data_IF_863918046967
#
_entry.id   IF_863918046967
#
_cell.length_a   1.000
_cell.length_b   1.000
_cell.length_c   1.000
_cell.angle_alpha   90.00
_cell.angle_beta   90.00
_cell.angle_gamma   90.00
#
_symmetry.space_group_name_H-M   'P 1'
#
loop_
_entity.id
_entity.type
_entity.pdbx_description
1 polymer ?
#
# COMPACT_ATOMS: atom_id res chain seq x y z
N UNK A 1 -3.56 -14.65 -13.19
CA UNK A 1 -3.14 -13.69 -12.29
C UNK A 1 -3.32 -11.97 -12.31
N UNK A 2 -4.16 -11.43 -12.28
CA UNK A 2 -3.45 -9.83 -12.35
C UNK A 2 -3.01 -9.09 -11.85
N UNK A 3 -2.27 -8.11 -11.89
CA UNK A 3 -1.49 -7.36 -11.25
C UNK A 3 -2.37 -6.40 -10.07
N UNK A 4 -1.85 -6.48 -8.65
CA UNK A 4 -2.24 -5.52 -7.45
C UNK A 4 -1.55 -4.39 -7.52
N UNK A 5 -2.20 -3.04 -7.69
CA UNK A 5 -1.92 -2.03 -7.08
C UNK A 5 -2.01 -1.68 -5.62
N UNK A 6 -0.90 -1.33 -4.70
CA UNK A 6 -1.17 -1.20 -3.49
C UNK A 6 -0.86 -0.11 -3.10
N UNK A 7 -1.54 0.77 -2.01
CA UNK A 7 -1.21 1.86 -1.29
C UNK A 7 -1.12 1.24 0.27
N UNK A 8 -0.27 1.11 0.31
CA UNK A 8 0.35 0.90 2.10
C UNK A 8 0.79 1.75 2.68
N UNK A 9 -0.28 2.01 4.19
CA UNK A 9 -0.19 2.55 4.73
C UNK A 9 0.85 2.23 6.16
N UNK A 10 1.78 3.12 6.59
CA UNK A 10 2.60 2.70 7.18
C UNK A 10 2.61 4.00 8.40
N UNK A 11 2.62 3.16 9.34
CA UNK A 11 2.87 4.07 10.87
C UNK A 11 4.31 4.20 11.31
N UNK A 12 4.80 6.13 10.77
CA UNK A 12 6.23 6.33 10.97
C UNK A 12 6.85 6.12 12.19
N UNK A 13 5.98 6.40 13.70
CA UNK A 13 6.52 6.49 14.32
C UNK A 13 7.27 4.35 14.99
N UNK A 14 6.00 4.01 14.59
CA UNK A 14 6.50 1.93 14.25
C UNK A 14 7.21 2.06 13.80
N UNK A 15 7.77 2.32 12.43
CA UNK A 15 8.86 1.87 11.42
C UNK A 15 10.38 2.56 12.08
N UNK A 16 10.00 3.87 12.83
CA UNK A 16 11.25 4.46 13.25
C UNK A 16 11.74 3.94 14.79
N UNK A 17 10.99 3.23 15.22
CA UNK A 17 11.16 2.65 16.48
C UNK A 17 11.66 0.85 15.88
N UNK A 18 11.39 0.12 14.98
CA UNK A 18 12.21 -0.76 14.59
C UNK A 18 13.61 -0.68 13.96
N UNK A 19 13.52 0.63 13.15
CA UNK A 19 14.81 0.60 12.69
C UNK A 19 15.91 1.21 13.36
N UNK A 20 15.71 1.67 14.85
CA UNK A 20 16.45 1.69 15.66
C UNK A 20 17.21 0.51 16.17
N UNK A 21 16.25 -0.33 16.34
CA UNK A 21 16.80 -1.54 17.14
C UNK A 21 17.78 -2.74 16.34
N UNK A 22 18.61 -3.05 16.63
CA UNK A 22 19.75 -3.51 16.06
C UNK A 22 19.25 -4.97 15.13
N UNK A 23 19.49 -5.93 14.45
CA UNK A 23 19.14 -6.59 13.45
C UNK A 23 18.96 -7.90 14.14
N UNK A 24 19.87 -8.38 15.26
CA UNK A 24 19.59 -9.62 16.06
C UNK A 24 18.46 -8.95 16.75
N UNK A 25 18.24 -8.36 17.47
CA UNK A 25 17.05 -8.11 18.37
C UNK A 25 15.63 -8.09 17.56
N UNK A 26 15.52 -8.02 16.58
CA UNK A 26 14.51 -8.03 15.44
C UNK A 26 14.51 -8.99 15.56
N UNK A 27 15.61 -9.92 15.06
CA UNK A 27 15.28 -11.31 14.74
C UNK A 27 14.63 -12.71 15.29
N UNK A 28 15.38 -12.22 16.83
CA UNK A 28 15.13 -12.98 17.72
C UNK A 28 13.28 -12.31 18.60
N UNK A 29 13.22 -11.42 18.40
CA UNK A 29 11.95 -10.61 18.95
C UNK A 29 10.68 -11.02 18.02
N UNK A 30 11.14 -11.48 16.79
CA UNK A 30 10.11 -11.86 15.23
C UNK A 30 10.16 -13.13 15.84
N UNK A 31 11.09 -14.26 16.46
CA UNK A 31 11.13 -15.80 16.61
C UNK A 31 10.15 -16.00 17.45
N UNK A 32 10.62 -15.19 18.82
CA UNK A 32 9.50 -15.22 19.94
C UNK A 32 8.24 -14.39 19.60
N UNK A 33 7.51 -14.29 18.89
CA UNK A 33 6.64 -13.44 18.73
C UNK A 33 6.26 -12.06 19.67
N UNK A 34 7.52 -11.65 20.49
CA UNK A 34 7.34 -10.26 21.05
C UNK A 34 7.19 -8.97 20.51
N UNK A 35 6.85 -8.95 19.11
CA UNK A 35 7.16 -7.35 18.80
C UNK A 35 5.48 -7.32 18.36
N UNK A 36 4.96 -8.36 18.06
CA UNK A 36 3.42 -8.50 18.16
C UNK A 36 2.72 -7.05 18.87
N UNK A 37 2.86 -7.14 20.26
CA UNK A 37 1.69 -5.58 20.71
C UNK A 37 2.25 -4.34 20.09
N UNK A 38 3.84 -4.23 19.82
CA UNK A 38 4.19 -3.23 19.16
C UNK A 38 3.42 -2.75 17.77
N UNK A 39 3.18 -3.93 16.67
CA UNK A 39 2.55 -3.68 15.68
C UNK A 39 1.09 -2.39 15.72
N UNK A 40 1.19 -2.05 14.62
CA UNK A 40 0.18 -1.21 14.48
C UNK A 40 -1.27 -2.01 15.06
N UNK A 41 -2.70 -1.35 14.91
CA UNK A 41 -3.83 -1.62 15.45
C UNK A 41 -4.01 -2.31 13.83
N UNK A 42 -4.74 -3.91 13.96
CA UNK A 42 -5.21 -3.85 12.19
C UNK A 42 -6.38 -3.00 11.83
N UNK A 43 -6.60 -2.55 10.81
CA UNK A 43 -7.49 -1.86 10.06
C UNK A 43 -9.00 -2.80 9.92
N UNK A 44 -10.08 -2.65 9.79
CA UNK A 44 -11.22 -3.65 10.06
C UNK A 44 -11.36 -3.48 8.46
N UNK A 45 -10.65 -2.69 7.57
CA UNK A 45 -11.44 -2.04 6.30
C UNK A 45 -9.96 -1.98 5.09
N UNK A 46 -9.04 -2.53 5.45
CA UNK A 46 -8.17 -2.71 4.56
C UNK A 46 -6.81 -3.90 4.80
N UNK A 47 -6.62 -4.66 3.45
CA UNK A 47 -5.74 -5.99 3.79
C UNK A 47 -4.73 -5.30 4.83
N UNK A 48 -4.31 -6.74 5.55
CA UNK A 48 -3.32 -6.73 6.46
C UNK A 48 -2.85 -7.83 6.20
N UNK A 49 -0.92 -8.68 6.49
CA UNK A 49 -0.68 -9.99 6.74
C UNK A 49 -1.30 -10.06 8.00
N UNK A 50 -1.68 -11.53 8.44
CA UNK A 50 -1.23 -11.85 9.66
C UNK A 50 -0.20 -11.67 10.44
N UNK A 51 0.13 -11.77 11.83
CA UNK A 51 1.54 -11.19 12.06
C UNK A 51 2.52 -12.75 11.90
N UNK A 52 2.11 -13.65 11.84
CA UNK A 52 2.91 -14.54 11.68
C UNK A 52 3.50 -14.43 10.15
N UNK A 53 2.64 -14.22 9.08
CA UNK A 53 3.21 -13.93 7.33
C UNK A 53 4.14 -13.25 7.66
N UNK A 54 3.40 -11.88 8.42
CA UNK A 54 5.05 -10.50 8.18
C UNK A 54 6.01 -11.37 9.05
N UNK A 55 5.97 -11.88 10.04
CA UNK A 55 7.21 -12.12 10.71
C UNK A 55 7.70 -13.37 9.66
N UNK A 56 7.49 -13.76 9.09
CA UNK A 56 8.38 -15.05 8.30
C UNK A 56 8.53 -14.72 7.29
N UNK A 57 7.82 -13.62 6.37
CA UNK A 57 8.71 -12.81 5.02
C UNK A 57 9.97 -12.17 5.62
N UNK A 58 9.74 -11.60 6.62
CA UNK A 58 11.12 -10.64 7.25
C UNK A 58 11.84 -11.92 7.39
N UNK A 59 11.62 -13.43 8.61
CA UNK A 59 12.89 -13.77 8.95
C UNK A 59 13.23 -14.94 7.47
N UNK A 60 12.27 -14.78 6.55
CA UNK A 60 12.98 -15.88 5.46
C UNK A 60 13.91 -14.92 4.74
N UNK A 61 13.83 -13.49 4.54
CA UNK A 61 14.63 -12.50 3.92
C UNK A 61 15.89 -12.65 4.76
N UNK A 62 15.81 -12.17 5.95
CA UNK A 62 16.73 -11.60 6.72
C UNK A 62 17.71 -13.30 6.52
N UNK A 63 17.40 -14.26 6.74
CA UNK A 63 18.45 -15.23 6.79
C UNK A 63 19.13 -15.92 5.55
N UNK A 64 18.62 -15.16 4.99
CA UNK A 64 19.65 -14.93 3.66
C UNK A 64 20.18 -13.81 3.39
N UNK A 65 20.55 -13.25 4.39
CA UNK A 65 21.47 -11.88 4.23
C UNK A 65 22.43 -12.37 5.20
N UNK A 66 23.69 -12.99 4.69
CA UNK A 66 24.89 -13.66 5.57
C UNK A 66 26.23 -12.89 5.73
N UNK A 67 26.26 -11.59 4.89
CA UNK A 67 27.69 -10.92 5.14
C UNK A 67 26.70 -9.61 5.77
N UNK A 68 25.89 -9.80 6.75
CA UNK A 68 25.51 -8.23 7.16
C UNK A 68 25.93 -8.71 8.78
N UNK A 69 26.27 -7.35 9.41
CA UNK A 69 26.40 -7.43 10.85
C UNK A 69 25.40 -7.02 11.28
N UNK A 70 24.54 -7.98 12.19
CA UNK A 70 23.72 -8.05 12.83
C UNK A 70 23.45 -7.46 14.59
N UNK A 71 24.56 -6.89 14.53
CA UNK A 71 24.64 -6.08 15.67
C UNK A 71 24.43 -4.64 15.54
N UNK A 72 24.97 -3.97 14.63
CA UNK A 72 23.96 -2.79 14.13
C UNK A 72 22.48 -2.31 13.83
N UNK A 73 22.03 -1.54 14.19
CA UNK A 73 20.58 -0.93 14.09
C UNK A 73 20.59 -1.44 12.68
N UNK A 74 19.18 -1.59 12.68
CA UNK A 74 18.60 -1.98 11.05
C UNK A 74 19.13 -0.63 9.84
N UNK A 75 18.64 0.35 10.83
CA UNK A 75 19.00 1.40 9.49
C UNK A 75 20.19 1.75 9.03
N UNK A 76 21.59 1.34 9.54
CA UNK A 76 22.96 1.20 9.58
C UNK A 76 23.28 -0.04 8.35
N UNK A 77 22.34 -1.75 9.15
CA UNK A 77 22.60 -2.35 8.20
C UNK A 77 22.24 -2.77 6.60
N UNK A 78 20.75 -2.56 6.51
CA UNK A 78 19.94 -2.45 5.59
C UNK A 78 20.45 -1.71 4.60
N UNK A 79 21.27 -0.90 4.29
CA UNK A 79 21.71 0.06 3.05
C UNK A 79 22.76 -1.00 2.87
N UNK A 80 23.42 -1.64 3.54
CA UNK A 80 24.78 -2.63 3.10
C UNK A 80 24.43 -3.73 2.59
N UNK A 81 22.75 -4.14 2.17
CA UNK A 81 22.69 -5.29 1.91
C UNK A 81 22.35 -4.88 0.03
N UNK A 82 22.64 -5.67 -0.65
CA UNK A 82 21.94 -6.14 -2.46
C UNK A 82 21.04 -5.51 -2.34
N UNK A 83 20.11 -5.90 -1.52
CA UNK A 83 18.38 -5.70 -2.16
C UNK A 83 17.70 -6.01 -0.47
N UNK A 84 18.58 -4.70 0.05
CA UNK A 84 18.12 -3.63 1.07
C UNK A 84 16.38 -3.28 1.08
N UNK A 85 16.45 -2.89 0.16
CA UNK A 85 15.08 -2.19 -0.05
C UNK A 85 13.79 -2.93 0.05
N UNK A 86 13.81 -4.45 0.12
CA UNK A 86 13.23 -5.63 0.11
C UNK A 86 13.18 -6.10 1.85
N UNK A 87 14.07 -5.76 2.54
CA UNK A 87 14.31 -5.79 3.63
C UNK A 87 13.33 -4.66 4.48
N UNK A 88 13.76 -3.20 4.01
CA UNK A 88 12.70 -2.11 4.25
C UNK A 88 11.12 -2.43 4.26
N UNK A 89 10.77 -3.22 2.81
CA UNK A 89 9.02 -3.34 2.42
C UNK A 89 8.34 -4.37 3.50
N UNK A 90 9.50 -5.58 3.78
CA UNK A 90 9.27 -5.98 4.99
C UNK A 90 8.71 -5.44 6.21
N UNK A 91 9.57 -5.03 6.70
CA UNK A 91 9.59 -3.94 7.91
C UNK A 91 8.56 -2.76 7.96
N UNK A 92 8.29 -2.25 6.54
CA UNK A 92 7.21 -1.10 6.63
C UNK A 92 5.41 -1.93 6.50
N UNK A 93 5.54 -3.19 5.89
CA UNK A 93 4.18 -4.28 5.85
C UNK A 93 4.05 -4.58 7.56
N UNK A 94 5.04 -4.80 7.77
CA UNK A 94 5.01 -4.86 9.40
C UNK A 94 4.84 -3.67 10.44
N UNK A 95 4.87 -2.80 9.71
CA UNK A 95 4.64 -1.24 10.75
C UNK A 95 3.46 -0.74 10.15
N UNK A 96 2.65 -1.25 9.41
CA UNK A 96 1.65 -1.37 8.57
C UNK A 96 0.05 -1.66 9.50
N UNK A 97 -1.10 -0.66 9.46
CA UNK A 97 -2.29 -1.09 9.73
C UNK A 97 -3.09 -1.67 8.43
N UNK A 98 -2.34 -1.33 7.86
CA UNK A 98 -3.33 -2.20 6.42
C UNK A 98 -2.59 -1.61 4.79
N UNK A 99 -3.20 -2.04 4.26
CA UNK A 99 -2.59 -1.70 2.49
C UNK A 99 -4.41 -1.41 2.43
N UNK A 100 -4.28 -0.67 1.13
CA UNK A 100 -5.53 -0.84 -0.24
C UNK A 100 -4.78 -1.40 -1.43
N UNK A 101 -6.10 -2.22 -1.95
CA UNK A 101 -5.36 -3.37 -2.25
C UNK A 101 -6.06 -3.46 -3.91
N UNK A 102 -6.28 -3.22 -5.23
CA UNK A 102 -7.36 -3.52 -5.92
C UNK A 102 -6.23 -3.69 -7.56
N UNK A 103 -6.84 -4.76 -8.57
CA UNK A 103 -6.59 -5.47 -9.41
C UNK A 103 -6.12 -3.82 -10.46
N UNK A 104 -4.77 -3.55 -10.93
CA UNK A 104 -4.55 -2.40 -11.84
C UNK A 104 -5.46 -2.28 -12.86
N UNK A 105 -6.16 -3.15 -13.67
CA UNK A 105 -7.54 -2.97 -14.51
C UNK A 105 -8.52 -2.22 -13.85
N UNK A 106 -8.84 -2.33 -12.72
CA UNK A 106 -10.06 -1.26 -11.84
C UNK A 106 -9.59 0.21 -11.31
N UNK A 107 -7.83 0.41 -11.24
CA UNK A 107 -7.56 1.03 -10.63
C UNK A 107 -7.71 2.70 -11.61
N UNK A 108 -7.78 2.47 -12.90
CA UNK A 108 -7.69 3.14 -14.22
C UNK A 108 -9.43 3.80 -13.88
N UNK A 109 -10.29 3.13 -13.43
CA UNK A 109 -11.85 3.47 -13.39
C UNK A 109 -11.45 4.82 -12.74
N UNK A 110 -11.21 4.25 -11.03
CA UNK A 110 -10.82 5.21 -10.12
C UNK A 110 -10.65 6.05 -10.26
N UNK A 111 -9.31 6.27 -10.66
CA UNK A 111 -8.57 7.10 -11.33
C UNK A 111 -9.15 8.45 -11.98
N UNK A 112 -9.69 7.76 -13.28
CA UNK A 112 -10.35 8.43 -13.74
C UNK A 112 -11.78 9.48 -13.45
N UNK A 113 -12.28 8.66 -12.77
CA UNK A 113 -13.09 9.14 -11.65
C UNK A 113 -12.90 10.26 -10.70
N UNK A 114 -12.48 9.88 -9.95
CA UNK A 114 -11.50 10.97 -8.69
C UNK A 114 -10.74 12.32 -9.20
N UNK A 115 -10.30 11.64 -10.57
CA UNK A 115 -9.38 13.12 -11.31
C UNK A 115 -10.27 13.57 -12.07
N UNK A 116 -11.06 13.14 -12.69
CA UNK A 116 -12.31 14.23 -13.86
C UNK A 116 -11.42 14.08 -14.95
N UNK A 117 -10.28 12.98 -15.36
CA UNK A 117 -9.38 13.23 -16.43
C UNK A 117 -9.50 11.65 -16.46
N UNK A 118 -9.16 11.07 -18.28
CA UNK A 118 -8.64 9.72 -18.45
C UNK A 118 -7.11 9.61 -18.02
N UNK A 119 -6.65 8.17 -17.29
CA UNK A 119 -5.77 7.69 -16.72
C UNK A 119 -4.85 7.02 -18.00
N UNK A 120 -3.58 7.58 -18.58
CA UNK A 120 -3.30 6.63 -20.34
C UNK A 120 -2.46 5.73 -19.98
N UNK A 121 -1.93 5.87 -19.38
CA UNK A 121 -0.54 4.85 -18.98
C UNK A 121 -0.56 3.85 -17.67
N UNK A 122 -0.05 3.10 -17.61
CA UNK A 122 0.06 2.18 -16.63
C UNK A 122 1.22 2.99 -15.28
N UNK A 123 2.32 3.56 -16.06
CA UNK A 123 3.03 4.23 -15.20
C UNK A 123 2.24 5.58 -14.42
N UNK A 124 1.68 6.13 -15.23
CA UNK A 124 0.45 6.88 -14.45
C UNK A 124 0.13 6.65 -13.01
N UNK A 125 -0.30 5.46 -12.65
CA UNK A 125 -0.83 4.68 -11.88
C UNK A 125 0.07 4.85 -10.54
N UNK A 126 0.86 4.89 -11.18
CA UNK A 126 2.26 4.66 -9.70
C UNK A 126 3.38 6.15 -9.60
N UNK A 127 2.78 7.41 -10.75
CA UNK A 127 3.00 8.87 -10.47
C UNK A 127 3.07 9.40 -9.55
N UNK A 128 3.98 9.90 -8.48
CA UNK A 128 3.95 10.82 -7.83
C UNK A 128 2.91 11.99 -7.86
N UNK A 129 3.09 12.39 -8.82
CA UNK A 129 2.06 13.75 -9.32
C UNK A 129 0.28 13.14 -9.67
N UNK A 130 0.34 11.71 -10.01
CA UNK A 130 -1.53 11.55 -9.68
C UNK A 130 -1.74 11.08 -8.68
N UNK A 131 -0.41 10.73 -7.39
CA UNK A 131 -1.41 10.60 -6.18
C UNK A 131 -1.12 11.54 -5.31
N UNK A 132 -0.50 12.69 -5.44
CA UNK A 132 -0.92 13.99 -5.20
C UNK A 132 -2.16 14.85 -5.57
N UNK A 133 -2.74 14.80 -6.99
CA UNK A 133 -3.48 15.35 -7.31
C UNK A 133 -4.90 14.25 -6.62
N UNK A 134 -4.91 12.80 -6.88
CA UNK A 134 -5.94 11.86 -6.12
C UNK A 134 -5.89 12.51 -4.76
N UNK A 135 -5.51 12.46 -3.56
CA UNK A 135 -4.70 13.15 -2.28
C UNK A 135 -5.59 14.64 -2.10
N UNK A 136 -5.45 15.38 -3.36
CA UNK A 136 -6.20 17.04 -3.63
C UNK A 136 -7.97 16.78 -3.53
N UNK A 137 -8.14 15.61 -4.66
CA UNK A 137 -9.56 15.30 -4.95
C UNK A 137 -10.06 15.11 -3.78
N UNK A 138 -9.38 13.79 -3.28
CA UNK A 138 -10.41 12.75 -2.70
C UNK A 138 -10.65 13.66 -1.30
N UNK A 139 -9.95 14.49 -0.56
CA UNK A 139 -11.41 15.77 0.21
C UNK A 139 -12.41 16.24 -0.02
N UNK A 140 -12.53 16.24 -1.60
CA UNK A 140 -13.78 16.93 -1.88
C UNK A 140 -15.22 16.65 -1.85
N UNK A 141 -14.99 14.80 -1.53
CA UNK A 141 -16.46 14.15 -2.36
C UNK A 141 -16.19 13.56 -0.79
N UNK A 142 -17.58 12.99 -0.20
CA UNK A 142 -17.85 11.82 1.03
C UNK A 142 -17.44 10.44 -0.22
N UNK A 143 -17.29 9.41 0.95
CA UNK A 143 -17.30 8.10 0.53
C UNK A 143 -17.90 7.46 -0.31
N UNK A 144 -19.10 7.93 0.01
CA UNK A 144 -20.92 7.73 -0.71
C UNK A 144 -20.92 8.15 -1.90
N UNK A 145 -20.65 9.76 -2.37
CA UNK A 145 -20.35 10.05 -3.44
C UNK A 145 -19.73 9.75 -4.74
N UNK A 146 -18.04 9.17 -3.90
CA UNK A 146 -17.10 8.69 -4.89
C UNK A 146 -17.60 7.41 -5.14
N UNK A 147 -18.19 6.48 -4.77
CA UNK A 147 -18.52 4.96 -4.72
C UNK A 147 -19.40 5.26 -5.84
N UNK A 148 -21.10 5.79 -5.49
CA UNK A 148 -21.85 6.29 -6.80
C UNK A 148 -21.10 6.61 -7.77
N UNK A 149 -20.02 7.70 -7.76
CA UNK A 149 -19.47 8.04 -9.08
C UNK A 149 -18.74 6.83 -9.93
N UNK A 150 -18.36 6.22 -8.81
CA UNK A 150 -16.92 5.08 -9.74
C UNK A 150 -18.47 4.39 -10.37
N UNK A 151 -19.33 3.52 -9.46
CA UNK A 151 -20.21 2.77 -9.85
C UNK A 151 -21.55 2.92 -11.43
N UNK A 152 -21.69 4.42 -11.41
CA UNK A 152 -22.32 5.11 -12.46
C UNK A 152 -21.47 4.79 -13.71
N UNK A 153 -20.48 5.12 -13.40
CA UNK A 153 -19.26 5.25 -14.64
C UNK A 153 -19.17 3.80 -15.23
N UNK A 154 -18.48 2.91 -14.24
CA UNK A 154 -18.52 1.99 -14.46
C UNK A 154 -19.43 1.05 -15.68
N UNK A 155 -21.36 1.36 -15.06
CA UNK A 155 -22.28 1.05 -15.55
C UNK A 155 -22.37 1.56 -17.37
N UNK A 156 -22.05 3.03 -17.06
CA UNK A 156 -21.89 4.04 -18.84
C UNK A 156 -21.39 3.08 -19.37
N UNK A 157 -19.58 2.90 -19.11
CA UNK A 157 -18.75 1.92 -19.94
C UNK A 157 -18.75 0.90 -20.40
N UNK A 158 -19.73 0.02 -19.65
CA UNK A 158 -20.59 -1.29 -19.78
C UNK A 158 -21.40 -1.43 -21.10
N UNK A 159 -22.40 -0.22 -20.48
CA UNK A 159 -23.89 -0.09 -21.38
C UNK A 159 -23.14 0.44 -22.87
N UNK A 160 -21.85 1.00 -23.50
CA UNK A 160 -21.06 2.02 -24.22
C UNK A 160 -20.45 0.39 -24.99
N UNK A 161 -19.89 -0.30 -24.48
CA UNK A 161 -19.46 -1.63 -24.92
C UNK A 161 -20.39 -2.11 -25.62
N UNK A 162 -21.44 -2.04 -25.39
CA UNK A 162 -23.25 -3.20 -25.81
C UNK A 162 -23.35 -3.95 -24.93
N UNK A 163 -22.64 -3.92 -23.72
CA UNK A 163 -22.62 -5.30 -22.44
C UNK A 163 -23.86 -4.98 -21.83
N UNK A 164 -24.74 -6.23 -21.29
CA UNK A 164 -25.97 -5.93 -20.82
C UNK A 164 -25.99 -5.45 -19.52
N UNK A 165 -26.64 -4.88 -18.87
CA UNK A 165 -26.72 -4.86 -17.49
C UNK A 165 -27.69 -5.57 -16.40
N UNK A 166 -28.35 -6.29 -17.04
CA UNK A 166 -29.15 -7.79 -16.28
C UNK A 166 -28.47 -8.57 -15.62
N UNK A 167 -28.79 -8.38 -14.08
CA UNK A 167 -28.22 -9.71 -14.03
C UNK A 167 -28.23 -11.02 -14.06
N UNK A 168 -29.40 -11.39 -14.52
CA UNK A 168 -30.66 -12.12 -14.89
C UNK A 168 -29.78 -12.70 -16.69
N UNK A 169 -28.78 -11.82 -16.83
CA UNK A 169 -28.23 -12.07 -18.34
C UNK A 169 -26.51 -12.57 -18.08
N UNK A 170 -26.37 -11.61 -17.36
CA UNK A 170 -24.85 -11.57 -16.97
C UNK A 170 -24.72 -12.24 -14.93
N UNK A 171 -24.20 -13.04 -15.05
CA UNK A 171 -24.45 -13.61 -13.40
C UNK A 171 -22.92 -12.74 -12.89
N UNK A 172 -21.91 -12.55 -13.48
CA UNK A 172 -20.94 -11.75 -12.79
C UNK A 172 -21.10 -10.20 -13.16
N UNK A 173 -22.28 -9.62 -12.94
CA UNK A 173 -22.60 -7.80 -12.72
C UNK A 173 -22.75 -7.81 -11.08
N UNK A 174 -23.63 -8.21 -10.74
CA UNK A 174 -23.54 -8.21 -9.14
C UNK A 174 -22.10 -8.52 -7.97
N UNK A 175 -21.46 -9.21 -8.91
CA UNK A 175 -20.10 -9.66 -7.79
C UNK A 175 -19.20 -8.58 -8.71
N UNK A 176 -19.15 -7.78 -9.59
CA UNK A 176 -18.56 -7.00 -10.19
C UNK A 176 -18.84 -5.71 -9.19
N UNK A 177 -20.05 -5.33 -9.48
CA UNK A 177 -20.37 -4.03 -8.76
C UNK A 177 -19.87 -4.06 -7.25
N UNK A 178 -20.20 -5.50 -6.50
CA UNK A 178 -19.60 -5.32 -5.00
C UNK A 178 -18.80 -5.12 -4.94
N UNK A 179 -17.49 -5.20 -6.04
CA UNK A 179 -15.73 -5.50 -5.83
C UNK A 179 -15.65 -3.97 -6.10
N UNK A 180 -16.56 -3.33 -6.67
CA UNK A 180 -16.21 -1.77 -7.16
C UNK A 180 -16.20 -0.67 -5.75
N UNK A 181 -17.62 -1.00 -5.84
CA UNK A 181 -18.12 -0.52 -4.27
C UNK A 181 -17.11 -1.10 -2.99
N UNK A 182 -17.00 -2.22 -2.91
CA UNK A 182 -16.16 -2.56 -1.58
C UNK A 182 -14.79 -1.83 -1.81
N UNK A 183 -14.10 -2.09 -3.34
CA UNK A 183 -12.35 -1.56 -3.69
C UNK A 183 -12.79 -0.05 -3.34
N UNK A 184 -13.78 0.53 -3.91
CA UNK A 184 -13.56 2.51 -3.81
C UNK A 184 -13.80 2.96 -2.39
N UNK A 185 -14.77 2.30 -2.03
CA UNK A 185 -15.16 2.49 -0.45
C UNK A 185 -14.04 2.82 0.34
N UNK A 186 -12.70 1.49 0.52
CA UNK A 186 -11.81 1.16 0.60
C UNK A 186 -10.68 2.19 0.66
N UNK A 187 -10.67 2.70 -1.29
CA UNK A 187 -9.74 3.77 -1.46
C UNK A 187 -10.20 5.04 -0.74
N UNK A 188 -11.50 5.73 -0.88
CA UNK A 188 -12.00 6.76 0.32
C UNK A 188 -11.48 6.76 1.34
N UNK A 189 -11.39 5.67 2.07
CA UNK A 189 -11.41 5.15 3.75
C UNK A 189 -9.62 5.64 3.57
N UNK A 190 -9.36 4.81 3.02
CA UNK A 190 -7.66 4.52 3.33
C UNK A 190 -6.98 6.37 2.80
N UNK A 191 -7.30 7.29 1.87
CA UNK A 191 -6.77 8.61 1.66
C UNK A 191 -7.56 9.93 3.24
N UNK A 192 -8.85 9.17 3.10
CA UNK A 192 -9.17 9.68 4.66
C UNK A 192 -8.37 9.65 6.12
N UNK A 193 -7.62 8.11 6.03
CA UNK A 193 -7.08 8.24 7.10
C UNK A 193 -5.27 8.71 7.05
N UNK A 194 -4.91 9.28 6.01
CA UNK A 194 -3.87 9.16 5.18
C UNK A 194 -3.95 10.90 5.61
N UNK A 195 -4.89 11.46 5.29
CA UNK A 195 -5.29 13.34 5.47
C UNK A 195 -5.52 13.13 7.17
N UNK A 196 -5.81 12.45 7.73
CA UNK A 196 -6.29 12.89 9.30
C UNK A 196 -5.17 12.27 10.39
N UNK A 197 -4.50 11.44 10.51
CA UNK A 197 -3.15 10.89 10.63
C UNK A 197 -2.25 11.24 10.33
N UNK A 198 -1.77 12.02 10.71
CA UNK A 198 -0.04 12.96 10.39
C UNK A 198 1.34 11.95 10.65
N UNK A 199 0.78 10.79 11.58
CA UNK A 199 1.72 9.58 12.11
C UNK A 199 1.95 8.67 10.99
N UNK A 200 0.93 8.31 9.57
CA UNK A 200 0.82 8.07 8.24
C UNK A 200 1.71 8.27 7.26
N UNK A 201 2.39 7.65 6.37
CA UNK A 201 2.37 7.62 5.13
C UNK A 201 1.94 6.67 4.28
N UNK A 202 1.32 7.28 3.34
CA UNK A 202 1.20 6.53 1.85
C UNK A 202 2.69 5.91 1.15
N UNK A 203 2.10 4.69 0.92
CA UNK A 203 3.70 3.86 0.06
C UNK A 203 3.13 3.33 -0.84
N UNK A 204 2.89 3.62 -2.11
CA UNK A 204 2.21 3.18 -3.55
C UNK A 204 3.32 2.36 -4.21
N UNK A 205 2.37 0.51 -4.16
CA UNK A 205 3.82 -0.02 -5.05
C UNK A 205 2.76 -0.54 -5.87
N UNK A 206 3.30 -1.76 -6.37
CA UNK A 206 2.42 -3.05 -6.85
C UNK A 206 3.37 -4.40 -6.83
N UNK A 207 2.46 -5.49 -6.14
CA UNK A 207 3.36 -7.24 -5.43
C UNK A 207 4.19 -7.59 -6.25
N UNK A 208 4.56 -7.23 -7.70
CA UNK A 208 5.68 -8.09 -8.19
C UNK A 208 6.52 -6.73 -9.39
N UNK A 209 6.43 -5.56 -8.54
CA UNK A 209 7.88 -5.11 -8.66
C UNK A 209 8.43 -4.61 -7.68
N UNK A 210 9.83 -4.52 -7.67
CA UNK A 210 11.15 -4.40 -6.99
C UNK A 210 10.67 -3.78 -5.42
N UNK A 211 11.58 -3.66 -4.89
CA UNK A 211 11.19 -2.47 -3.92
C UNK A 211 11.56 -1.12 -4.12
N UNK A 212 12.51 -1.12 -4.80
CA UNK A 212 13.19 -0.37 -5.36
C UNK A 212 12.14 1.12 -5.97
N UNK A 213 11.42 0.53 -6.78
CA UNK A 213 10.19 1.27 -7.12
C UNK A 213 9.22 1.04 -6.31
N UNK A 214 8.54 1.07 -5.08
CA UNK A 214 7.86 1.48 -4.37
C UNK A 214 8.38 3.05 -3.73
N UNK A 215 7.21 3.31 -3.37
CA UNK A 215 6.60 4.58 -2.86
C UNK A 215 7.84 6.19 -3.67
N UNK A 216 7.25 7.51 -3.37
CA UNK A 216 7.52 8.35 -3.73
C UNK A 216 8.62 9.65 -3.15
N UNK A 217 9.40 10.43 -3.71
CA UNK A 217 10.04 11.67 -3.22
C UNK A 217 11.07 10.70 -1.98
N UNK A 218 10.78 11.27 -1.12
CA UNK A 218 11.87 11.12 0.44
C UNK A 218 11.40 9.96 1.15
N UNK A 219 10.40 9.50 0.43
CA UNK A 219 9.23 7.94 0.91
C UNK A 219 9.94 7.49 -0.35
N UNK A 220 10.13 7.27 -1.31
CA UNK A 220 10.62 5.90 -1.92
C UNK A 220 12.06 5.26 -1.13
N UNK A 221 11.87 4.12 -1.33
CA UNK A 221 12.31 2.91 -0.78
C UNK A 221 13.89 2.73 -0.78
N UNK A 222 14.49 3.15 -1.94
CA UNK A 222 15.78 3.49 -2.21
C UNK A 222 16.39 4.36 -1.55
N UNK A 223 15.43 5.49 -1.53
CA UNK A 223 15.51 7.04 -0.77
C UNK A 223 15.87 6.77 0.74
N UNK A 224 14.94 6.12 0.91
CA UNK A 224 14.62 6.09 2.52
C UNK A 224 16.01 5.02 3.07
N UNK A 225 16.35 4.24 2.26
CA UNK A 225 17.35 3.14 2.69
C UNK A 225 19.11 4.01 3.02
N UNK A 226 18.77 4.95 1.75
CA UNK A 226 19.99 5.65 1.68
C UNK A 226 20.30 7.08 2.89
N UNK A 227 19.10 7.91 2.80
CA UNK A 227 19.10 9.13 3.43
C UNK A 227 18.22 9.35 4.68
N UNK A 228 17.72 7.88 5.17
CA UNK A 228 17.04 7.70 6.54
C UNK A 228 15.85 8.12 6.38
N UNK A 229 14.83 8.41 7.31
CA UNK A 229 13.70 8.13 7.89
C UNK A 229 13.33 10.04 7.35
N UNK A 230 12.56 10.70 6.82
CA UNK A 230 12.22 12.23 6.65
C UNK A 230 12.29 12.62 8.18
N UNK A 231 12.57 14.04 8.29
CA UNK A 231 12.77 14.72 9.50
C UNK A 231 11.16 14.96 9.34
N UNK A 232 10.09 14.77 10.60
CA UNK A 232 8.98 15.37 10.70
C UNK A 232 8.56 16.83 10.98
N UNK A 233 7.82 17.43 9.67
CA UNK A 233 7.46 18.45 9.31
C UNK A 233 6.29 18.89 10.57
#
# INVERSE_FOLDING_TARGET
MGLELVLLLVDKPKLASLLERTWHDVDVAMEAAELRPARPKADGRLVRPFDIDAEAEWLDWSEAQTDVDRSLPLHASLPTCEDGEEGLLHLMRWASPGSWEVWEGRAFLYFDVLLGRDVAHVDDLYAESTWSAIREEAGKRTETELVEAVVLDWMQRREALGETLDEHRDPRILPTHEAHVRATGSLSYALSRLSAEGNLVGIVGREHLTATAWGHGAWNLTNLLHDGLPSSE
#
